data_IF_646386515466
#
_entry.id   IF_646386515466
#
_cell.length_a   1.000
_cell.length_b   1.000
_cell.length_c   1.000
_cell.angle_alpha   90.00
_cell.angle_beta   90.00
_cell.angle_gamma   90.00
#
_symmetry.space_group_name_H-M   'P 1'
#
loop_
_entity.id
_entity.type
_entity.pdbx_description
1 polymer ?
#
# COMPACT_ATOMS: atom_id res chain seq x y z
N UNK A 1 -21.80 44.68 13.42
CA UNK A 1 -20.81 44.26 12.52
C UNK A 1 -20.05 43.37 12.33
N UNK A 2 -20.24 42.22 11.07
CA UNK A 2 -19.73 40.80 11.13
C UNK A 2 -18.36 41.21 10.75
N UNK A 3 -17.36 40.88 11.41
CA UNK A 3 -15.91 40.68 10.87
C UNK A 3 -15.47 40.26 9.61
N UNK A 4 -14.66 40.97 8.91
CA UNK A 4 -14.33 40.75 7.56
C UNK A 4 -13.90 39.49 7.32
N UNK A 5 -14.31 38.70 6.51
CA UNK A 5 -13.98 37.34 6.14
C UNK A 5 -12.75 37.39 5.59
N UNK A 6 -11.56 37.22 6.04
CA UNK A 6 -10.14 37.16 5.59
C UNK A 6 -9.88 36.62 4.18
N UNK A 7 -10.16 37.05 3.81
CA UNK A 7 -9.80 36.49 1.74
C UNK A 7 -8.45 35.41 1.86
N UNK A 8 -8.75 34.43 1.71
CA UNK A 8 -8.04 33.57 1.43
C UNK A 8 -7.57 33.94 -0.34
N UNK A 9 -6.65 33.94 -0.26
CA UNK A 9 -6.31 34.50 -1.64
C UNK A 9 -6.40 32.90 -2.85
N UNK A 10 -7.43 33.00 -3.31
CA UNK A 10 -7.76 31.74 -4.28
C UNK A 10 -6.49 31.58 -5.18
N UNK A 11 -5.30 30.39 -4.80
CA UNK A 11 -4.75 29.76 -6.06
C UNK A 11 -4.91 30.15 -7.38
N UNK A 12 -4.17 30.51 -8.24
CA UNK A 12 -4.31 30.39 -9.71
C UNK A 12 -4.45 29.21 -9.93
N UNK A 13 -5.06 28.29 -11.06
CA UNK A 13 -5.56 26.78 -11.83
C UNK A 13 -3.85 26.40 -11.52
N UNK A 14 -3.14 26.96 -12.47
CA UNK A 14 -1.61 26.96 -12.14
C UNK A 14 -0.96 26.55 -11.01
N UNK A 15 -1.23 27.17 -10.32
CA UNK A 15 -0.48 27.18 -9.24
C UNK A 15 -1.06 25.59 -8.63
N UNK A 16 -2.27 25.26 -8.64
CA UNK A 16 -3.51 24.27 -7.97
C UNK A 16 -2.23 23.16 -8.60
N UNK A 17 -2.49 23.01 -9.83
CA UNK A 17 -2.23 22.18 -10.72
C UNK A 17 -0.06 21.78 -10.58
N UNK A 18 0.82 22.57 -9.97
CA UNK A 18 1.92 22.52 -9.68
C UNK A 18 1.74 21.93 -8.41
N UNK A 19 0.88 22.35 -7.08
CA UNK A 19 0.88 21.35 -6.01
C UNK A 19 1.09 20.21 -6.33
N UNK A 20 -0.63 20.18 -6.70
CA UNK A 20 -0.75 18.45 -6.58
C UNK A 20 -0.05 17.83 -7.51
N UNK A 21 0.91 18.48 -8.77
CA UNK A 21 2.15 17.53 -9.16
C UNK A 21 3.31 17.30 -8.27
N UNK A 22 3.59 18.21 -7.33
CA UNK A 22 4.79 18.26 -6.32
C UNK A 22 4.02 16.82 -5.43
N UNK A 23 2.78 17.03 -5.23
CA UNK A 23 2.45 15.91 -4.54
C UNK A 23 2.62 14.73 -4.89
N UNK A 24 1.94 14.34 -5.62
CA UNK A 24 1.77 12.92 -6.77
C UNK A 24 3.27 13.02 -6.90
N UNK A 25 4.62 13.60 -6.87
CA UNK A 25 5.77 13.37 -7.16
C UNK A 25 6.33 12.57 -5.66
N UNK A 26 5.68 12.93 -4.86
CA UNK A 26 5.90 12.08 -3.40
C UNK A 26 5.30 10.75 -3.94
N UNK A 27 4.57 10.71 -3.64
CA UNK A 27 3.50 9.16 -4.15
C UNK A 27 4.15 8.41 -5.17
N UNK A 28 4.98 9.04 -6.09
CA UNK A 28 5.54 8.09 -7.06
C UNK A 28 7.04 7.65 -6.43
N UNK A 29 7.38 8.71 -5.90
CA UNK A 29 8.85 8.49 -5.06
C UNK A 29 8.73 7.11 -3.87
N UNK A 30 7.38 7.24 -3.20
CA UNK A 30 7.31 6.54 -2.58
C UNK A 30 7.35 4.72 -3.08
N UNK A 31 6.27 4.72 -3.96
CA UNK A 31 6.19 3.42 -4.74
C UNK A 31 7.64 3.41 -5.25
N UNK A 32 8.18 3.60 -5.78
CA UNK A 32 9.80 3.72 -6.46
C UNK A 32 10.42 3.30 -5.21
N UNK A 33 10.75 3.67 -3.80
CA UNK A 33 11.45 2.93 -3.04
C UNK A 33 10.64 2.04 -2.36
N UNK A 34 9.63 1.75 -2.27
CA UNK A 34 9.01 0.30 -2.25
C UNK A 34 8.96 -1.03 -2.91
N UNK A 35 8.55 -0.51 -3.89
CA UNK A 35 8.70 -2.23 -4.44
C UNK A 35 10.37 -2.30 -5.81
N UNK A 36 11.07 -1.11 -5.73
CA UNK A 36 12.36 -1.46 -6.27
C UNK A 36 13.10 -2.41 -5.71
N UNK A 37 13.42 -2.54 -4.22
CA UNK A 37 13.72 -3.56 -3.73
C UNK A 37 13.44 -5.46 -4.23
N UNK A 38 12.24 -5.51 -5.13
CA UNK A 38 12.03 -6.69 -5.28
C UNK A 38 12.80 -7.14 -6.90
N UNK A 39 12.63 -5.55 -7.27
CA UNK A 39 13.58 -6.20 -8.76
C UNK A 39 14.64 -6.25 -8.54
N UNK A 40 15.18 -5.75 -7.06
CA UNK A 40 16.78 -6.24 -7.36
C UNK A 40 17.44 -6.87 -5.97
N UNK A 41 16.77 -7.86 -5.74
CA UNK A 41 16.76 -8.87 -4.73
C UNK A 41 18.08 -9.36 -4.78
N UNK A 42 18.62 -9.82 -6.05
CA UNK A 42 19.72 -10.80 -5.93
C UNK A 42 20.50 -9.84 -5.95
N UNK A 43 20.71 -8.64 -6.45
CA UNK A 43 21.83 -7.79 -6.19
C UNK A 43 22.07 -7.53 -5.04
N UNK A 44 20.81 -6.84 -4.03
CA UNK A 44 21.00 -6.70 -2.38
C UNK A 44 21.42 -7.99 -2.00
N UNK A 45 21.20 -9.18 -2.61
CA UNK A 45 21.83 -10.33 -1.75
C UNK A 45 22.86 -10.55 -2.02
N UNK A 46 23.59 -10.85 -2.98
CA UNK A 46 24.97 -10.93 -3.46
C UNK A 46 26.02 -9.64 -2.95
N UNK A 47 25.76 -8.68 -2.70
CA UNK A 47 26.05 -7.27 -2.51
C UNK A 47 26.13 -7.29 -0.94
N UNK A 48 25.32 -7.49 -0.13
CA UNK A 48 25.32 -7.94 1.73
C UNK A 48 25.01 -8.79 2.22
N UNK A 49 25.26 -9.65 1.86
CA UNK A 49 25.30 -11.22 1.87
C UNK A 49 25.96 -12.23 1.16
N UNK A 50 27.30 -11.73 1.18
CA UNK A 50 28.59 -12.67 0.16
C UNK A 50 28.57 -14.03 0.69
N UNK A 51 28.82 -14.16 1.80
CA UNK A 51 28.86 -15.46 2.47
C UNK A 51 28.13 -16.39 2.39
N UNK A 52 26.72 -15.61 2.73
CA UNK A 52 25.27 -16.48 2.92
C UNK A 52 25.08 -16.91 1.29
N UNK A 53 25.41 -15.94 0.32
CA UNK A 53 25.51 -16.09 -1.15
C UNK A 53 26.04 -17.48 -1.76
N UNK A 54 27.72 -17.08 -1.55
CA UNK A 54 28.77 -18.71 -1.73
C UNK A 54 28.18 -19.77 -1.28
N UNK A 55 26.92 -19.76 -0.05
CA UNK A 55 26.76 -21.08 0.27
C UNK A 55 25.66 -21.59 -0.58
N UNK A 56 24.61 -20.62 -0.55
CA UNK A 56 23.14 -20.64 -1.47
C UNK A 56 22.40 -19.43 -2.06
N UNK A 57 22.48 -19.50 -3.18
CA UNK A 57 21.66 -18.05 -3.80
C UNK A 57 19.78 -17.74 -2.98
N UNK A 58 19.35 -19.17 -2.96
CA UNK A 58 18.10 -18.70 -2.61
C UNK A 58 17.78 -18.63 -1.03
N UNK A 59 19.07 -19.16 -0.09
CA UNK A 59 19.41 -18.40 1.04
C UNK A 59 19.66 -17.19 1.24
N UNK A 60 20.27 -16.43 0.62
CA UNK A 60 20.75 -15.12 0.68
C UNK A 60 19.65 -13.96 -0.33
N UNK A 61 18.73 -14.71 -1.07
CA UNK A 61 17.36 -13.81 -1.51
C UNK A 61 16.39 -14.12 -0.62
N UNK A 62 16.67 -15.24 -0.07
CA UNK A 62 15.09 -15.31 1.29
C UNK A 62 15.78 -14.41 2.31
N UNK A 63 16.83 -14.54 2.45
CA UNK A 63 17.68 -13.22 3.58
C UNK A 63 17.03 -11.96 3.65
N UNK A 64 17.77 -11.71 2.43
CA UNK A 64 17.35 -9.97 1.81
C UNK A 64 15.80 -9.53 1.33
N UNK A 65 15.44 -10.62 1.45
CA UNK A 65 13.46 -10.40 1.10
C UNK A 65 13.17 -9.64 3.00
N UNK A 66 14.12 -9.67 3.93
CA UNK A 66 13.95 -8.63 5.11
C UNK A 66 14.09 -7.30 5.00
N UNK A 67 14.44 -6.79 4.05
CA UNK A 67 14.86 -5.81 3.70
C UNK A 67 12.76 -4.81 3.06
N UNK A 68 12.68 -5.91 2.77
CA UNK A 68 11.35 -5.12 2.31
C UNK A 68 10.54 -5.70 3.33
N UNK A 69 10.48 -6.60 4.12
CA UNK A 69 9.43 -6.80 5.63
C UNK A 69 9.97 -5.60 6.59
N UNK A 70 11.36 -5.05 6.74
CA UNK A 70 11.43 -4.09 7.46
C UNK A 70 10.55 -2.63 7.16
N UNK A 71 10.89 -2.63 5.70
CA UNK A 71 9.88 -1.62 5.21
C UNK A 71 9.06 -1.33 5.28
N UNK A 72 8.08 -2.85 5.45
CA UNK A 72 6.84 -2.75 5.39
C UNK A 72 6.39 -2.38 6.66
N UNK A 73 7.08 -3.05 7.82
CA UNK A 73 6.65 -2.77 8.95
C UNK A 73 7.43 -1.03 9.43
N UNK A 74 7.96 -0.80 9.04
CA UNK A 74 8.10 0.62 9.22
C UNK A 74 6.90 1.44 8.89
N UNK A 75 6.16 0.96 8.19
CA UNK A 75 5.08 1.54 7.66
C UNK A 75 3.90 1.28 8.67
N UNK A 76 3.72 -0.21 8.93
CA UNK A 76 2.98 -0.53 10.22
C UNK A 76 2.83 0.44 10.95
N UNK A 77 4.12 0.49 11.66
CA UNK A 77 4.23 1.46 12.57
C UNK A 77 3.77 2.76 12.38
N UNK A 78 4.39 3.58 11.79
CA UNK A 78 4.72 4.32 11.37
C UNK A 78 3.17 5.35 10.81
N UNK A 79 2.63 4.68 10.16
CA UNK A 79 1.22 5.28 10.01
C UNK A 79 0.27 5.56 10.70
N UNK A 80 -0.12 4.47 11.65
CA UNK A 80 -1.06 5.16 13.04
C UNK A 80 -0.32 6.23 13.78
N UNK A 81 0.82 6.12 14.19
CA UNK A 81 1.67 6.46 15.08
C UNK A 81 1.80 8.17 14.77
N UNK A 82 2.71 8.17 13.68
CA UNK A 82 2.75 9.81 13.41
C UNK A 82 1.53 10.46 12.75
N UNK A 83 0.34 9.87 11.90
CA UNK A 83 -0.65 10.42 12.11
C UNK A 83 -1.43 10.69 13.10
N UNK A 84 -1.26 9.92 14.10
CA UNK A 84 -1.88 10.34 15.61
C UNK A 84 -0.97 11.67 16.35
N UNK A 85 -0.29 11.52 16.39
CA UNK A 85 1.04 12.71 17.07
C UNK A 85 1.09 13.79 16.23
N UNK A 86 0.75 13.70 14.54
CA UNK A 86 0.78 14.75 14.06
C UNK A 86 -0.50 15.44 13.19
N UNK A 87 -1.77 15.28 14.03
CA UNK A 87 -2.56 15.60 13.70
C UNK A 87 -2.93 17.04 14.06
N UNK A 88 -2.15 17.79 14.41
CA UNK A 88 -2.50 19.28 14.92
C UNK A 88 -1.45 19.56 14.08
N UNK A 89 -0.40 19.60 13.88
CA UNK A 89 0.59 20.06 13.33
C UNK A 89 0.42 20.78 11.80
N UNK A 90 0.89 21.79 11.87
CA UNK A 90 0.49 22.26 10.17
C UNK A 90 1.08 20.93 9.25
N UNK A 91 0.21 21.29 8.05
CA UNK A 91 0.15 20.59 7.12
C UNK A 91 1.53 20.01 6.11
N UNK A 92 1.84 21.72 5.48
CA UNK A 92 3.03 21.51 4.96
C UNK A 92 4.52 21.10 5.54
N UNK A 93 4.68 22.14 6.79
CA UNK A 93 5.48 21.47 7.31
C UNK A 93 5.76 20.17 7.59
N UNK A 94 4.43 19.29 8.22
CA UNK A 94 4.78 17.86 8.38
C UNK A 94 5.11 17.42 6.99
N UNK A 95 4.86 17.78 5.62
CA UNK A 95 4.93 17.19 4.95
C UNK A 95 6.28 17.51 4.50
N UNK A 96 6.98 18.47 4.56
CA UNK A 96 8.36 18.71 4.48
C UNK A 96 9.58 17.90 5.46
N UNK A 97 8.70 17.54 6.66
CA UNK A 97 9.65 16.40 7.86
C UNK A 97 9.68 15.21 7.25
N UNK A 98 8.02 15.06 6.87
CA UNK A 98 8.18 13.34 6.07
C UNK A 98 9.07 12.94 5.33
N UNK A 99 8.94 13.97 4.04
CA UNK A 99 10.28 13.69 3.03
C UNK A 99 11.61 14.33 3.08
N UNK A 100 12.04 14.59 4.42
CA UNK A 100 13.18 14.93 4.90
C UNK A 100 13.72 13.37 5.59
N UNK A 101 12.37 13.15 6.28
CA UNK A 101 12.72 11.30 6.33
C UNK A 101 13.27 10.62 5.66
N UNK A 102 12.42 10.53 4.80
CA UNK A 102 11.94 9.86 3.54
C UNK A 102 13.58 10.06 2.69
N UNK A 103 14.00 10.93 2.56
CA UNK A 103 15.86 11.29 2.11
C UNK A 103 16.31 11.09 2.69
N UNK A 104 16.54 10.80 3.58
CA UNK A 104 16.73 10.74 4.61
C UNK A 104 17.76 8.75 5.07
N UNK A 105 16.24 8.52 5.32
CA UNK A 105 16.09 6.97 5.02
C UNK A 105 16.49 6.21 3.68
N UNK A 106 16.69 6.76 2.50
CA UNK A 106 16.52 6.10 0.94
C UNK A 106 18.59 6.77 1.03
N UNK A 107 19.03 7.39 1.06
CA UNK A 107 20.62 7.73 1.48
C UNK A 107 20.84 6.89 2.23
N UNK A 108 20.75 6.73 3.36
CA UNK A 108 21.15 5.65 4.34
C UNK A 108 21.26 4.03 3.76
N UNK A 109 19.89 3.71 3.34
CA UNK A 109 19.83 2.36 2.83
C UNK A 109 20.60 2.39 1.51
N UNK A 110 21.02 3.35 1.18
CA UNK A 110 22.23 3.33 -0.50
C UNK A 110 23.81 3.32 0.29
N UNK A 111 23.99 3.78 1.26
CA UNK A 111 25.40 4.01 1.75
C UNK A 111 26.13 3.12 2.80
N UNK A 112 25.15 2.81 4.04
CA UNK A 112 24.84 1.62 4.81
C UNK A 112 25.81 0.36 4.50
N UNK A 113 26.98 0.53 5.16
CA UNK A 113 27.77 -1.25 4.32
C UNK A 113 27.58 -2.36 4.98
N UNK A 114 26.73 -2.44 5.98
CA UNK A 114 26.13 -4.05 6.33
C UNK A 114 24.74 -4.02 6.31
N UNK A 115 24.25 -5.01 6.31
CA UNK A 115 23.23 -5.87 6.09
C UNK A 115 21.92 -5.32 6.97
N UNK A 116 22.17 -6.03 8.47
CA UNK A 116 21.57 -5.16 9.68
C UNK A 116 21.56 -3.53 10.23
N UNK A 117 22.79 -2.97 9.15
CA UNK A 117 22.21 -1.73 9.17
C UNK A 117 21.58 -1.21 7.77
N UNK A 118 21.37 -2.02 6.95
CA UNK A 118 20.18 -1.23 5.77
C UNK A 118 18.73 -1.37 5.58
N UNK A 119 19.43 -2.57 6.38
CA UNK A 119 17.56 -3.19 7.32
C UNK A 119 16.97 -2.14 7.94
N UNK A 120 18.07 -1.72 8.86
CA UNK A 120 17.54 -0.90 10.19
C UNK A 120 16.91 0.71 9.56
N UNK A 121 17.44 1.04 8.37
CA UNK A 121 17.78 2.11 7.61
C UNK A 121 16.70 1.88 6.64
N UNK A 122 16.13 0.94 6.05
CA UNK A 122 14.63 0.18 5.56
C UNK A 122 13.43 0.96 6.51
N UNK A 123 13.40 0.04 7.48
CA UNK A 123 12.44 0.75 8.74
C UNK A 123 12.10 1.57 8.88
N UNK A 124 12.95 2.54 9.09
CA UNK A 124 13.32 4.32 9.58
C UNK A 124 12.50 4.88 8.13
N UNK A 125 12.79 3.93 6.75
CA UNK A 125 12.62 4.86 5.54
C UNK A 125 11.22 4.50 5.53
N UNK A 126 10.79 3.16 5.85
CA UNK A 126 9.03 2.85 5.77
C UNK A 126 8.34 4.20 6.95
N UNK A 127 8.44 4.30 7.84
CA UNK A 127 7.60 4.91 9.00
C UNK A 127 6.90 6.35 8.47
N UNK A 128 7.63 7.19 7.39
CA UNK A 128 6.63 8.53 7.15
C UNK A 128 5.83 8.04 6.36
N UNK A 129 5.55 6.58 5.40
CA UNK A 129 5.02 6.56 3.78
C UNK A 129 3.74 6.42 4.52
N UNK A 130 2.77 6.56 5.47
CA UNK A 130 1.50 6.22 5.85
C UNK A 130 0.96 7.41 5.93
N UNK A 131 1.78 8.39 6.72
CA UNK A 131 1.72 9.75 7.12
C UNK A 131 1.29 10.33 6.24
N UNK A 132 2.21 10.18 5.06
CA UNK A 132 2.40 10.98 3.59
C UNK A 132 1.65 11.05 3.06
N UNK A 133 0.84 9.59 2.83
CA UNK A 133 -0.56 9.78 1.91
C UNK A 133 -1.69 10.03 2.42
N UNK A 134 -1.49 10.23 3.86
CA UNK A 134 -2.57 10.77 4.84
C UNK A 134 -2.74 12.39 4.57
N UNK A 135 -1.54 13.00 5.05
CA UNK A 135 -1.58 14.39 4.82
C UNK A 135 -1.61 15.18 3.33
N UNK A 136 -0.46 14.65 2.47
CA UNK A 136 -0.83 14.65 1.19
C UNK A 136 -2.13 15.00 0.21
N UNK A 137 -2.68 14.16 0.58
CA UNK A 137 -4.60 13.44 0.34
C UNK A 137 -5.72 14.49 0.80
N UNK A 138 -4.81 15.08 1.87
CA UNK A 138 -5.61 15.97 2.76
C UNK A 138 -5.88 17.40 2.05
N UNK A 139 -4.37 17.38 1.75
CA UNK A 139 -3.80 18.76 1.10
C UNK A 139 -4.79 19.13 -0.34
N UNK A 140 -3.47 18.02 -1.17
CA UNK A 140 -4.85 17.40 -2.47
C UNK A 140 -6.33 18.52 -2.35
N UNK A 141 -7.20 17.63 -1.98
CA UNK A 141 -8.66 17.74 -1.23
C UNK A 141 -8.98 18.74 -0.98
N UNK A 142 -8.04 19.83 -0.36
CA UNK A 142 -8.45 21.33 0.11
C UNK A 142 -8.26 22.23 -0.89
N UNK A 143 -7.30 21.85 -2.21
CA UNK A 143 -6.75 23.02 -3.30
C UNK A 143 -8.10 22.31 -4.17
N UNK A 144 -8.31 21.03 -4.64
CA UNK A 144 -9.43 21.21 -5.23
C UNK A 144 -10.93 21.45 -4.87
N UNK A 145 -11.25 21.88 -3.47
CA UNK A 145 -12.27 22.22 -3.32
C UNK A 145 -13.18 21.62 -3.36
N UNK A 146 -14.59 22.51 -2.98
CA UNK A 146 -15.77 21.22 -2.60
C UNK A 146 -15.97 21.09 -4.56
N UNK A 147 -16.71 19.68 -4.35
CA UNK A 147 -17.58 18.89 -5.16
C UNK A 147 -16.09 18.49 -6.29
N UNK A 148 -15.00 18.51 -5.96
CA UNK A 148 -13.55 18.13 -6.36
C UNK A 148 -12.78 17.08 -5.58
N UNK A 149 -12.60 17.35 -4.24
CA UNK A 149 -11.78 16.55 -3.37
C UNK A 149 -11.47 15.38 -3.82
N UNK A 150 -11.93 14.39 -3.98
CA UNK A 150 -11.91 12.88 -4.75
C UNK A 150 -10.80 13.10 -5.29
N UNK A 151 -10.92 13.95 -6.30
CA UNK A 151 -10.11 14.13 -7.73
C UNK A 151 -8.55 14.33 -7.53
N UNK A 152 -9.09 15.16 -5.89
CA UNK A 152 -7.41 15.69 -5.64
C UNK A 152 -6.62 14.55 -4.88
N UNK A 153 -7.51 13.72 -4.48
CA UNK A 153 -6.99 12.73 -3.57
C UNK A 153 -6.67 11.49 -4.78
N UNK A 154 -7.33 11.21 -5.54
CA UNK A 154 -7.03 10.16 -6.90
C UNK A 154 -5.46 10.66 -7.37
N UNK A 155 -5.28 11.86 -7.61
CA UNK A 155 -4.09 12.69 -7.98
C UNK A 155 -3.20 11.85 -7.55
N UNK A 156 -3.00 12.56 -5.83
CA UNK A 156 -1.93 11.84 -5.22
C UNK A 156 -2.05 10.06 -5.49
N UNK A 157 -2.59 9.47 -5.25
CA UNK A 157 -2.57 8.48 -5.61
C UNK A 157 -1.80 7.95 -6.97
N UNK A 158 -1.85 8.87 -8.11
CA UNK A 158 -1.70 8.48 -9.45
C UNK A 158 -0.02 8.00 -9.45
N UNK A 159 0.30 8.51 -8.49
CA UNK A 159 2.16 8.95 -8.35
C UNK A 159 2.63 7.60 -8.09
N UNK A 160 1.85 7.10 -7.09
CA UNK A 160 1.83 5.19 -6.92
C UNK A 160 1.79 4.47 -8.07
N UNK A 161 0.64 4.90 -8.86
CA UNK A 161 0.43 3.85 -10.20
C UNK A 161 1.68 3.95 -10.94
N UNK A 162 2.03 5.07 -11.29
CA UNK A 162 2.39 5.67 -12.20
C UNK A 162 4.20 5.00 -11.53
N UNK A 163 4.44 5.03 -10.30
CA UNK A 163 5.15 4.53 -10.48
C UNK A 163 5.67 3.09 -10.42
N UNK A 164 4.51 2.14 -10.39
CA UNK A 164 4.46 0.72 -10.58
C UNK A 164 4.79 0.16 -12.17
N UNK A 165 4.55 1.23 -13.28
CA UNK A 165 4.93 1.27 -14.25
C UNK A 165 5.65 1.50 -14.80
N UNK A 166 6.51 2.98 -14.21
CA UNK A 166 7.52 3.35 -15.31
C UNK A 166 8.74 3.86 -13.98
N UNK A 167 8.22 4.12 -12.73
CA UNK A 167 9.36 4.41 -12.11
C UNK A 167 10.20 3.12 -10.87
N UNK A 168 9.57 1.86 -10.57
CA UNK A 168 9.91 0.77 -10.48
C UNK A 168 10.94 0.08 -11.42
N UNK A 169 9.92 0.09 -12.70
CA UNK A 169 11.06 -0.79 -13.69
C UNK A 169 12.94 -0.07 -14.31
N UNK A 170 12.49 1.15 -14.72
CA UNK A 170 13.54 2.17 -14.89
C UNK A 170 14.45 2.05 -13.52
N UNK A 171 14.18 2.28 -12.41
CA UNK A 171 15.08 2.40 -11.39
C UNK A 171 15.62 1.44 -11.03
N UNK A 172 15.09 -0.22 -11.39
CA UNK A 172 15.39 -1.71 -11.09
C UNK A 172 16.50 -1.70 -12.24
N UNK A 173 16.28 -1.03 -13.69
CA UNK A 173 17.14 -1.11 -14.65
C UNK A 173 18.05 -0.45 -14.79
N UNK A 174 18.43 0.73 -13.92
CA UNK A 174 19.33 1.59 -13.55
C UNK A 174 20.35 0.89 -12.39
N UNK A 175 19.56 0.29 -11.43
CA UNK A 175 20.32 -0.92 -10.25
C UNK A 175 20.97 -2.04 -10.88
N UNK A 176 20.83 -2.70 -12.61
CA UNK A 176 20.69 -3.76 -12.58
C UNK A 176 22.29 -3.57 -13.43
N UNK A 177 22.23 -2.15 -14.38
CA UNK A 177 23.20 -1.79 -15.12
C UNK A 177 24.72 -0.91 -13.68
N UNK A 178 23.87 0.20 -13.14
CA UNK A 178 25.01 1.22 -12.30
C UNK A 178 25.08 0.51 -10.73
N UNK A 179 24.39 -0.42 -10.60
CA UNK A 179 24.48 -1.08 -9.10
C UNK A 179 23.40 -0.29 -8.12
N UNK A 180 23.40 -1.26 -7.31
CA UNK A 180 21.58 -1.19 -6.50
C UNK A 180 21.49 0.21 -5.73
N UNK A 181 22.72 0.42 -5.15
CA UNK A 181 23.04 1.84 -4.50
C UNK A 181 23.09 2.94 -5.24
N UNK A 182 23.54 2.67 -6.72
CA UNK A 182 22.97 3.84 -7.74
C UNK A 182 21.48 4.17 -7.53
N UNK A 183 20.50 3.11 -7.98
CA UNK A 183 18.90 2.67 -7.82
C UNK A 183 18.43 3.64 -6.69
N UNK A 184 18.68 3.28 -5.47
CA UNK A 184 18.47 4.12 -3.91
C UNK A 184 18.59 5.52 -4.43
N UNK A 185 19.85 5.74 -4.31
CA UNK A 185 20.45 7.38 -4.90
C UNK A 185 19.40 8.07 -5.57
N UNK A 186 19.03 7.35 -6.82
CA UNK A 186 18.31 7.82 -8.00
C UNK A 186 16.45 8.26 -7.11
N UNK A 187 16.03 7.75 -6.61
CA UNK A 187 14.54 7.22 -6.07
C UNK A 187 15.17 8.62 -4.75
N UNK A 188 16.60 8.75 -3.80
CA UNK A 188 16.16 9.65 -2.79
C UNK A 188 16.85 11.15 -3.44
N UNK A 189 17.48 10.97 -4.33
CA UNK A 189 16.98 12.39 -5.31
C UNK A 189 15.40 13.15 -5.78
N UNK A 190 14.88 11.96 -6.27
CA UNK A 190 13.53 11.84 -6.43
C UNK A 190 12.47 12.71 -4.95
N UNK A 191 12.93 11.68 -4.25
CA UNK A 191 12.82 12.56 -2.78
C UNK A 191 12.81 13.91 -2.38
N UNK A 192 14.16 14.63 -2.73
CA UNK A 192 14.38 15.19 -2.39
C UNK A 192 14.09 16.76 -3.12
N UNK A 193 13.74 16.32 -4.68
CA UNK A 193 13.23 17.32 -5.71
C UNK A 193 11.66 17.42 -5.45
N UNK A 194 11.60 16.34 -4.78
CA UNK A 194 9.96 16.80 -4.41
C UNK A 194 9.63 17.47 -2.66
N UNK A 195 10.73 17.30 -1.92
CA UNK A 195 10.45 18.56 -1.00
C UNK A 195 10.93 19.64 -1.19
N UNK A 196 12.03 20.26 -2.26
CA UNK A 196 11.90 21.09 -2.71
C UNK A 196 10.99 21.92 -3.59
N UNK A 197 9.93 20.91 -4.78
CA UNK A 197 8.68 21.30 -5.20
C UNK A 197 7.67 21.64 -4.44
N UNK A 198 7.70 20.71 -2.98
CA UNK A 198 6.51 20.84 -2.26
C UNK A 198 6.52 22.39 -1.73
N UNK A 199 8.38 22.47 -0.86
CA UNK A 199 8.53 23.91 -0.36
C UNK A 199 8.18 25.28 -1.16
N UNK A 200 7.96 24.84 -2.43
CA UNK A 200 8.08 26.23 -3.65
C UNK A 200 6.40 26.23 -3.76
N UNK A 201 5.66 24.95 -4.21
CA UNK A 201 4.44 24.79 -4.77
C UNK A 201 3.28 24.62 -3.72
N UNK A 202 3.36 24.23 -2.25
CA UNK A 202 2.41 23.87 -1.77
C UNK A 202 2.01 25.03 -0.46
N UNK A 203 1.03 25.28 -0.67
CA UNK A 203 0.74 26.26 0.42
C UNK A 203 1.00 26.35 1.57
N UNK A 204 0.86 26.93 2.84
CA UNK A 204 0.69 26.72 4.09
C UNK A 204 -0.19 26.40 4.22
N UNK A 205 -0.55 25.44 4.90
CA UNK A 205 -2.05 25.37 6.07
C UNK A 205 -2.10 25.11 7.32
N UNK A 206 -3.23 25.49 7.91
CA UNK A 206 -3.12 24.74 9.68
C UNK A 206 -3.53 23.04 9.58
N UNK A 207 -3.12 22.58 10.97
CA UNK A 207 -3.72 21.81 11.64
C UNK A 207 -4.88 21.86 11.50
N UNK A 208 -5.22 20.63 12.02
CA UNK A 208 -6.55 20.38 12.94
C UNK A 208 -6.37 20.74 14.61
N UNK A 209 -7.08 21.67 15.40
CA UNK A 209 -6.82 21.61 16.28
C UNK A 209 -7.83 21.10 17.14
N UNK A 210 -8.76 20.48 16.37
CA UNK A 210 -10.24 19.32 16.72
C UNK A 210 -9.75 18.09 17.13
N UNK A 211 -8.97 17.79 16.32
CA UNK A 211 -8.14 16.24 16.44
C UNK A 211 -7.72 15.63 17.44
N UNK A 212 -8.88 14.80 17.96
CA UNK A 212 -8.46 14.19 19.50
C UNK A 212 -8.34 12.45 19.18
N UNK A 213 -6.97 11.96 19.44
CA UNK A 213 -6.67 10.55 19.61
C UNK A 213 -7.27 9.85 19.75
N UNK A 214 -8.27 10.00 21.50
CA UNK A 214 -9.23 9.36 22.28
C UNK A 214 -10.70 9.05 20.86
N UNK A 215 -10.74 9.69 20.06
CA UNK A 215 -12.51 9.53 19.22
C UNK A 215 -11.95 8.37 18.64
N UNK A 216 -10.64 8.68 17.60
CA UNK A 216 -10.14 7.71 16.84
C UNK A 216 -9.82 6.74 17.13
N UNK A 217 -9.20 6.02 18.20
CA UNK A 217 -8.90 4.82 18.81
C UNK A 217 -10.27 3.99 19.30
N UNK A 218 -11.83 4.47 18.89
CA UNK A 218 -12.49 3.76 19.00
C UNK A 218 -13.07 2.49 18.20
N UNK A 219 -11.95 2.89 16.83
CA UNK A 219 -12.19 2.34 16.02
C UNK A 219 -12.04 0.94 16.58
N UNK A 220 -10.63 0.91 17.12
CA UNK A 220 -10.29 -0.83 17.24
C UNK A 220 -11.02 -1.12 18.62
N UNK A 221 -12.15 -0.85 19.32
CA UNK A 221 -13.03 -1.87 20.13
C UNK A 221 -14.24 -2.32 19.46
N UNK A 222 -14.35 -2.43 17.95
CA UNK A 222 -15.04 -2.93 16.81
C UNK A 222 -14.74 -4.08 16.25
N UNK A 223 -15.04 -5.35 16.73
CA UNK A 223 -14.72 -6.63 15.97
C UNK A 223 -14.32 -6.67 14.66
N UNK A 224 -15.38 -6.12 14.23
CA UNK A 224 -15.49 -5.78 12.50
C UNK A 224 -14.43 -5.09 11.74
N UNK A 225 -13.95 -3.85 12.83
CA UNK A 225 -12.70 -3.43 12.42
C UNK A 225 -11.86 -4.07 12.16
N UNK A 226 -11.25 -5.06 13.14
CA UNK A 226 -10.03 -6.14 13.51
C UNK A 226 -10.75 -7.22 11.78
N UNK A 227 -11.97 -7.74 11.49
CA UNK A 227 -11.74 -8.23 10.47
C UNK A 227 -11.62 -7.33 9.11
N UNK A 228 -11.97 -5.92 8.51
CA UNK A 228 -11.53 -6.02 7.89
C UNK A 228 -9.76 -5.31 8.03
N UNK A 229 -9.35 -5.36 8.86
CA UNK A 229 -7.54 -5.38 8.77
C UNK A 229 -6.52 -6.48 8.38
N UNK A 230 -7.82 -7.97 9.19
CA UNK A 230 -7.09 -8.98 8.67
C UNK A 230 -7.44 -9.21 7.51
N UNK A 231 -8.60 -8.82 6.41
CA UNK A 231 -9.14 -9.12 5.74
C UNK A 231 -7.89 -8.34 4.40
N UNK A 232 -7.03 -6.97 4.51
CA UNK A 232 -5.78 -6.63 3.97
C UNK A 232 -4.59 -7.34 4.53
N UNK A 233 -4.65 -7.73 5.89
CA UNK A 233 -3.25 -7.99 6.32
C UNK A 233 -2.82 -9.40 6.13
N UNK A 234 -3.36 -10.18 5.71
CA UNK A 234 -3.61 -11.79 5.22
C UNK A 234 -3.77 -11.93 3.79
N UNK A 235 -4.86 -11.22 3.87
CA UNK A 235 -5.38 -11.67 2.16
C UNK A 235 -4.31 -11.08 1.08
N UNK A 236 -4.18 -9.77 1.39
CA UNK A 236 -3.20 -9.01 0.65
C UNK A 236 -1.73 -9.66 0.51
N UNK A 237 -1.41 -10.80 1.72
CA UNK A 237 0.05 -11.08 1.65
C UNK A 237 0.12 -12.32 0.36
N UNK A 238 -0.88 -12.66 -0.12
CA UNK A 238 -0.88 -13.63 -1.57
C UNK A 238 -0.03 -12.55 -2.67
N UNK A 239 -0.23 -11.58 -2.83
CA UNK A 239 0.58 -10.92 -3.73
C UNK A 239 1.70 -10.72 -3.58
N UNK A 240 2.16 -9.86 -2.33
CA UNK A 240 3.37 -10.18 -2.32
C UNK A 240 4.51 -11.21 -1.65
N UNK A 241 4.24 -12.11 -1.45
CA UNK A 241 4.74 -13.57 -1.54
C UNK A 241 5.28 -14.12 -2.79
N UNK A 242 4.77 -13.38 -3.50
CA UNK A 242 5.06 -13.45 -5.30
C UNK A 242 6.05 -12.83 -5.69
N UNK A 243 5.36 -11.11 -5.46
CA UNK A 243 6.22 -9.92 -6.11
C UNK A 243 7.46 -9.76 -5.23
N UNK A 244 7.78 -9.89 -4.24
CA UNK A 244 9.14 -10.11 -3.39
C UNK A 244 10.16 -10.68 -4.21
N UNK A 245 9.55 -12.09 -4.80
CA UNK A 245 10.59 -13.09 -5.60
C UNK A 245 10.46 -12.92 -6.98
N UNK A 246 10.03 -11.59 -7.29
CA UNK A 246 9.44 -11.67 -8.88
C UNK A 246 10.95 -11.39 -9.58
N UNK A 247 11.71 -11.12 -9.17
CA UNK A 247 13.16 -11.55 -9.94
C UNK A 247 13.72 -13.01 -10.55
N UNK A 248 14.23 -13.33 -9.27
CA UNK A 248 14.53 -15.02 -9.33
C UNK A 248 13.70 -15.79 -10.01
N UNK A 249 12.32 -15.20 -10.04
CA UNK A 249 11.31 -16.22 -10.20
C UNK A 249 11.22 -15.89 -12.32
N UNK A 250 11.98 -15.20 -12.37
CA UNK A 250 12.08 -14.69 -13.95
C UNK A 250 13.49 -14.78 -14.38
N UNK A 251 14.16 -15.42 -13.99
CA UNK A 251 15.49 -15.36 -14.23
C UNK A 251 16.36 -17.42 -13.56
N UNK A 252 15.42 -17.25 -12.66
CA UNK A 252 15.60 -18.97 -12.15
C UNK A 252 14.77 -20.09 -12.47
N UNK A 253 13.49 -19.41 -12.71
CA UNK A 253 12.07 -20.39 -13.14
C UNK A 253 12.04 -20.28 -14.34
N UNK A 254 11.82 -19.26 -15.18
CA UNK A 254 11.70 -19.08 -16.50
C UNK A 254 12.82 -19.35 -17.16
N UNK A 255 13.87 -19.04 -16.84
CA UNK A 255 14.85 -19.08 -17.27
C UNK A 255 15.54 -17.82 -18.51
N UNK A 256 14.83 -16.61 -18.18
CA UNK A 256 14.42 -15.16 -18.73
C UNK A 256 15.86 -14.58 -18.66
N UNK A 257 16.56 -14.00 -19.17
CA UNK A 257 18.03 -12.83 -19.11
C UNK A 257 17.16 -11.91 -18.20
N UNK A 258 18.26 -11.29 -17.28
CA UNK A 258 17.97 -10.38 -16.32
C UNK A 258 16.92 -8.91 -16.54
N UNK A 259 17.37 -8.40 -18.18
CA UNK A 259 16.81 -7.35 -18.27
C UNK A 259 14.93 -7.74 -18.55
N UNK A 260 14.76 -8.74 -18.64
CA UNK A 260 13.58 -9.03 -18.77
C UNK A 260 12.67 -9.03 -17.35
N UNK A 261 13.48 -8.23 -16.25
CA UNK A 261 13.13 -8.38 -14.84
C UNK A 261 12.37 -6.77 -14.73
N UNK A 262 12.66 -5.56 -15.75
CA UNK A 262 12.05 -4.38 -15.64
C UNK A 262 10.64 -4.67 -16.67
N UNK A 263 10.83 -6.08 -17.74
CA UNK A 263 9.21 -5.79 -18.42
C UNK A 263 8.25 -6.85 -17.23
N UNK A 264 8.48 -7.99 -16.79
CA UNK A 264 8.09 -8.32 -15.93
C UNK A 264 7.13 -7.03 -14.74
N UNK A 265 7.98 -6.49 -13.89
CA UNK A 265 7.12 -5.37 -13.13
C UNK A 265 6.56 -3.99 -14.23
N UNK A 266 6.78 -4.01 -15.14
CA UNK A 266 5.90 -3.61 -16.52
C UNK A 266 4.36 -4.23 -16.31
N UNK A 267 4.67 -5.29 -16.42
CA UNK A 267 3.22 -6.20 -16.50
C UNK A 267 2.58 -6.19 -15.33
N UNK A 268 3.51 -6.20 -14.20
CA UNK A 268 2.38 -6.11 -12.98
C UNK A 268 1.96 -5.00 -12.64
N UNK A 269 2.90 -3.90 -12.63
CA UNK A 269 2.33 -2.02 -12.41
C UNK A 269 1.14 -2.17 -13.57
N UNK A 270 1.15 -2.01 -15.01
CA UNK A 270 0.13 -2.60 -15.74
C UNK A 270 -1.42 -3.24 -15.44
N UNK A 271 -1.32 -4.34 -14.61
CA UNK A 271 -2.20 -4.85 -13.98
C UNK A 271 -2.62 -4.36 -12.52
N UNK A 272 -1.78 -3.93 -11.92
CA UNK A 272 -1.96 -3.32 -10.64
C UNK A 272 -3.46 -2.18 -11.59
N UNK A 273 -2.46 -1.15 -12.53
CA UNK A 273 -3.52 -0.09 -12.83
C UNK A 273 -4.86 -0.13 -13.30
N UNK A 274 -4.93 -1.39 -14.53
CA UNK A 274 -6.16 -1.98 -14.28
C UNK A 274 -7.31 -2.38 -13.36
N UNK A 275 -6.85 -3.21 -12.63
CA UNK A 275 -7.15 -3.61 -11.25
C UNK A 275 -7.54 -2.52 -10.40
N UNK A 276 -6.70 -1.57 -9.99
CA UNK A 276 -7.21 -0.73 -9.26
C UNK A 276 -8.81 0.36 -9.58
N UNK A 277 -8.27 0.54 -11.10
CA UNK A 277 -9.61 1.21 -11.75
C UNK A 277 -10.84 0.44 -11.70
N UNK A 278 -10.66 -0.85 -12.14
CA UNK A 278 -11.54 -1.73 -12.43
C UNK A 278 -12.65 -2.09 -10.72
N UNK A 279 -11.39 -2.45 -10.21
CA UNK A 279 -11.46 -2.83 -8.50
C UNK A 279 -12.25 -1.52 -7.31
N UNK A 280 -11.80 -0.28 -7.71
CA UNK A 280 -12.87 0.54 -7.53
C UNK A 280 -13.92 0.99 -7.63
N UNK A 281 -14.47 1.26 -8.91
CA UNK A 281 -15.74 0.85 -9.67
C UNK A 281 -16.43 -0.38 -9.37
N UNK A 282 -16.19 -1.23 -9.17
CA UNK A 282 -16.95 -2.81 -8.50
C UNK A 282 -17.02 -2.49 -7.21
N UNK A 283 -16.24 -1.91 -6.67
CA UNK A 283 -16.24 -1.59 -5.20
C UNK A 283 -17.46 -1.30 -4.71
N UNK A 284 -17.33 0.16 -5.22
CA UNK A 284 -18.70 0.79 -5.12
C UNK A 284 -20.10 0.28 -5.40
N UNK A 285 -20.09 -0.16 -6.07
CA UNK A 285 -21.38 -1.01 -6.84
C UNK A 285 -22.23 -2.16 -5.67
N UNK A 286 -20.85 -2.71 -5.09
CA UNK A 286 -20.76 -4.08 -4.21
C UNK A 286 -19.74 -4.51 -3.60
N UNK A 287 -19.62 -4.24 -2.69
CA UNK A 287 -18.26 -4.33 -2.14
C UNK A 287 -17.85 -6.05 -1.25
N UNK A 288 -18.88 -6.83 -1.41
CA UNK A 288 -19.22 -7.93 -1.02
C UNK A 288 -18.87 -8.98 -2.31
N UNK A 289 -19.39 -8.51 -3.24
CA UNK A 289 -19.01 -9.13 -4.15
C UNK A 289 -18.02 -9.15 -4.95
N UNK A 290 -17.16 -8.04 -5.17
CA UNK A 290 -15.81 -7.24 -5.29
C UNK A 290 -15.14 -7.83 -4.81
N UNK A 291 -15.14 -7.88 -3.40
CA UNK A 291 -14.37 -8.38 -2.11
C UNK A 291 -13.75 -10.06 -2.54
N UNK A 292 -15.23 -11.14 -2.75
CA UNK A 292 -15.07 -12.68 -2.79
C UNK A 292 -14.68 -12.98 -4.00
N UNK A 293 -15.16 -12.31 -4.90
CA UNK A 293 -14.78 -12.71 -6.62
C UNK A 293 -13.22 -11.96 -6.86
N UNK A 294 -12.59 -11.06 -6.53
CA UNK A 294 -11.39 -11.08 -6.57
C UNK A 294 -10.33 -11.97 -5.67
N UNK A 295 -10.46 -12.22 -4.65
CA UNK A 295 -10.02 -13.15 -3.91
C UNK A 295 -9.46 -14.76 -4.68
N UNK A 296 -10.98 -15.13 -5.14
CA UNK A 296 -11.12 -16.46 -6.23
C UNK A 296 -10.19 -16.45 -7.31
N UNK A 297 -10.12 -14.91 -8.02
CA UNK A 297 -9.53 -14.57 -8.81
C UNK A 297 -7.58 -14.60 -8.97
N UNK A 298 -7.31 -14.09 -7.55
CA UNK A 298 -5.91 -13.70 -7.32
C UNK A 298 -5.71 -15.31 -6.70
N UNK A 299 -6.35 -16.28 -6.24
CA UNK A 299 -6.13 -17.77 -6.11
C UNK A 299 -5.88 -18.34 -7.12
N UNK A 300 -6.50 -18.47 -8.19
CA UNK A 300 -6.78 -18.94 -9.35
C UNK A 300 -5.36 -18.38 -9.93
N UNK A 301 -5.32 -17.34 -10.31
CA UNK A 301 -3.91 -16.72 -10.76
C UNK A 301 -2.81 -16.63 -10.05
N UNK A 302 -2.69 -16.65 -8.53
CA UNK A 302 -1.72 -17.58 -8.13
C UNK A 302 -1.56 -19.06 -8.01
N UNK A 303 -2.22 -20.05 -8.37
CA UNK A 303 -2.10 -21.27 -8.90
C UNK A 303 -2.10 -21.45 -10.47
N UNK A 304 -2.69 -20.51 -11.15
CA UNK A 304 -2.09 -20.57 -12.53
C UNK A 304 -0.57 -20.18 -12.53
N UNK A 305 0.40 -19.26 -12.31
CA UNK A 305 1.38 -19.02 -12.13
C UNK A 305 2.24 -20.38 -11.92
N UNK A 306 1.49 -21.08 -10.34
CA UNK A 306 2.57 -21.99 -10.03
C UNK A 306 3.04 -23.37 -11.12
N UNK A 307 1.70 -23.28 -11.69
CA UNK A 307 1.12 -24.40 -12.94
C UNK A 307 2.34 -24.14 -13.93
N UNK A 308 2.19 -22.51 -14.30
CA UNK A 308 3.18 -22.18 -15.51
C UNK A 308 3.91 -21.23 -15.60
N UNK A 309 4.91 -21.16 -14.11
CA UNK A 309 6.13 -19.99 -14.08
C UNK A 309 7.15 -20.69 -15.11
N UNK A 310 7.37 -22.02 -15.56
CA UNK A 310 8.47 -22.28 -16.54
C UNK A 310 8.44 -21.47 -17.75
N UNK A 311 7.21 -21.37 -18.41
CA UNK A 311 6.64 -20.56 -19.54
C UNK A 311 6.57 -19.05 -19.38
N UNK A 312 7.32 -18.34 -20.18
CA UNK A 312 7.21 -16.59 -20.48
C UNK A 312 5.95 -16.52 -20.40
N UNK A 313 4.79 -16.92 -21.38
CA UNK A 313 3.83 -16.34 -21.68
C UNK A 313 3.22 -16.12 -20.15
N UNK A 314 2.99 -17.73 -19.72
CA UNK A 314 2.10 -18.22 -18.36
C UNK A 314 3.02 -17.40 -17.07
N UNK A 315 3.99 -16.92 -17.09
CA UNK A 315 4.47 -16.07 -16.01
C UNK A 315 3.92 -14.59 -16.27
N UNK A 316 4.15 -14.33 -17.63
CA UNK A 316 3.78 -12.65 -17.72
C UNK A 316 1.82 -12.44 -17.20
N UNK A 317 1.56 -13.75 -18.33
CA UNK A 317 0.05 -13.49 -17.83
C UNK A 317 0.09 -13.10 -16.97
N UNK A 318 0.07 -14.11 -15.94
CA UNK A 318 -0.39 -14.54 -14.59
C UNK A 318 0.12 -13.62 -13.93
N UNK A 319 1.32 -12.64 -13.86
CA UNK A 319 1.92 -11.47 -13.17
C UNK A 319 0.78 -10.18 -13.30
N UNK A 320 0.46 -10.60 -14.43
CA UNK A 320 -0.64 -9.65 -14.83
C UNK A 320 -1.80 -9.40 -14.32
N UNK A 321 -2.38 -10.65 -13.96
CA UNK A 321 -3.68 -11.35 -13.34
C UNK A 321 -3.09 -10.96 -12.16
N UNK A 322 -2.05 -11.53 -10.99
CA UNK A 322 -2.14 -11.11 -9.61
C UNK A 322 -1.95 -9.92 -9.26
N UNK A 323 -1.03 -9.07 -9.97
CA UNK A 323 -1.56 -7.66 -10.13
C UNK A 323 -2.17 -6.95 -9.86
N UNK A 324 -3.07 -7.32 -10.88
CA UNK A 324 -4.37 -6.51 -11.02
C UNK A 324 -5.62 -7.12 -10.28
N UNK A 325 -5.72 -8.27 -9.63
CA UNK A 325 -6.51 -8.90 -9.00
C UNK A 325 -6.61 -7.94 -7.68
N UNK A 326 -4.64 -7.99 -7.03
CA UNK A 326 -4.34 -7.55 -5.88
C UNK A 326 -5.09 -6.21 -5.82
N UNK A 327 -4.65 -4.73 -6.70
CA UNK A 327 -4.49 -4.10 -6.28
C UNK A 327 -6.09 -3.65 -6.47
N UNK A 328 -7.34 -4.41 -7.23
CA UNK A 328 -8.20 -4.35 -7.48
C UNK A 328 -8.95 -4.52 -5.67
N UNK A 329 -8.32 -5.31 -5.19
CA UNK A 329 -8.86 -5.52 -3.52
C UNK A 329 -8.63 -4.60 -2.50
N UNK A 330 -7.54 -3.47 -2.99
CA UNK A 330 -7.64 -2.41 -2.39
C UNK A 330 -8.55 -1.47 -1.79
N UNK A 331 -9.37 -1.21 -2.86
CA UNK A 331 -10.24 -0.47 -2.61
C UNK A 331 -11.42 -0.70 -2.36
N UNK A 332 -12.13 -2.26 -2.46
CA UNK A 332 -12.83 -2.88 -1.53
C UNK A 332 -12.54 -2.27 -0.29
N UNK A 333 -11.20 -3.29 0.35
CA UNK A 333 -11.00 -3.40 1.85
C UNK A 333 -11.00 -1.68 2.14
N UNK A 334 -10.40 -0.80 1.47
CA UNK A 334 -10.31 0.53 1.97
C UNK A 334 -12.02 0.90 2.68
N UNK A 335 -12.59 0.58 1.47
CA UNK A 335 -14.54 0.96 1.50
C UNK A 335 -14.77 0.01 2.84
N UNK A 336 -14.82 -1.15 3.08
CA UNK A 336 -15.05 -2.16 3.54
C UNK A 336 -14.55 -1.86 5.15
N UNK A 337 -13.26 -0.93 5.65
CA UNK A 337 -12.35 -0.44 6.58
C UNK A 337 -13.40 0.43 6.95
N UNK A 338 -14.13 1.73 6.04
CA UNK A 338 -14.61 2.67 6.78
C UNK A 338 -15.62 2.81 6.96
N UNK A 339 -16.59 1.67 6.50
CA UNK A 339 -17.92 1.37 6.51
C UNK A 339 -18.07 0.62 8.48
N UNK A 340 -16.96 0.06 8.62
CA UNK A 340 -17.46 -0.60 9.65
C UNK A 340 -16.43 0.04 10.85
N UNK A 341 -15.96 1.31 10.79
CA UNK A 341 -14.94 2.30 11.58
C UNK A 341 -16.11 3.42 11.92
N UNK A 342 -17.16 3.69 10.88
CA UNK A 342 -18.11 4.48 11.46
C UNK A 342 -17.60 6.34 11.74
N UNK A 343 -17.68 6.98 12.58
CA UNK A 343 -17.21 8.24 12.94
C UNK A 343 -15.48 8.22 13.00
N UNK A 344 -14.88 7.17 12.62
CA UNK A 344 -13.27 7.30 12.84
C UNK A 344 -13.27 6.87 11.97
N UNK A 345 -13.49 7.30 10.42
CA UNK A 345 -13.16 7.21 9.03
C UNK A 345 -11.49 7.56 8.62
N UNK A 346 -11.03 8.71 9.24
CA UNK A 346 -9.60 9.12 9.07
C UNK A 346 -8.77 8.05 9.24
N UNK A 347 -8.74 7.60 10.62
CA UNK A 347 -7.92 6.14 11.06
C UNK A 347 -8.17 4.97 10.55
N UNK A 348 -9.66 5.37 9.67
CA UNK A 348 -9.71 3.52 8.82
C UNK A 348 -8.58 3.85 7.38
N UNK A 349 -8.65 5.35 7.30
CA UNK A 349 -8.23 5.00 5.55
C UNK A 349 -6.50 4.44 6.21
N UNK A 350 -6.07 5.71 7.36
CA UNK A 350 -4.52 5.27 7.65
C UNK A 350 -4.14 4.29 8.04
N UNK A 351 -5.19 3.21 8.88
CA UNK A 351 -5.23 1.88 8.89
C UNK A 351 -4.93 0.81 7.77
N UNK A 352 -5.77 1.18 6.65
CA UNK A 352 -5.55 1.10 4.95
C UNK A 352 -4.16 0.51 5.13
N UNK A 353 -3.33 1.39 4.71
CA UNK A 353 -1.80 1.32 4.63
C UNK A 353 -1.64 0.50 5.62
N UNK A 354 -1.68 0.33 6.63
CA UNK A 354 -0.68 -0.59 7.72
C UNK A 354 -1.27 -1.75 7.25
N UNK A 355 -2.98 -2.13 7.16
CA UNK A 355 -3.18 -3.63 6.57
C UNK A 355 -2.55 -3.97 5.92
N UNK A 356 -2.41 -3.12 4.26
CA UNK A 356 -1.47 -3.78 3.25
C UNK A 356 -0.20 -4.03 3.25
N UNK A 357 0.35 -3.33 4.17
CA UNK A 357 1.87 -3.84 4.51
C UNK A 357 2.24 -4.12 5.73
N UNK A 358 1.20 -4.58 6.39
CA UNK A 358 1.10 -6.32 7.14
C UNK A 358 1.58 -7.26 5.90
N UNK A 359 0.33 -7.70 5.38
CA UNK A 359 0.84 -7.99 4.35
C UNK A 359 1.48 -8.15 3.66
N UNK A 360 2.65 -6.83 3.36
CA UNK A 360 3.50 -7.03 2.61
C UNK A 360 5.22 -7.91 3.36
N UNK A 361 5.30 -7.51 4.44
CA UNK A 361 5.68 -7.91 5.42
C UNK A 361 5.89 -9.53 5.75
N UNK A 362 3.79 -9.72 5.96
CA UNK A 362 3.83 -11.04 6.26
C UNK A 362 4.19 -11.88 4.77
N UNK A 363 3.83 -11.35 3.72
CA UNK A 363 4.16 -12.34 2.28
C UNK A 363 5.30 -12.67 2.13
N UNK A 364 6.56 -11.52 2.08
CA UNK A 364 7.82 -11.76 2.09
C UNK A 364 8.69 -12.70 3.10
N UNK A 365 8.05 -12.68 4.95
CA UNK A 365 8.89 -13.23 5.41
C UNK A 365 7.99 -14.86 4.79
N UNK A 366 7.21 -15.00 4.77
CA UNK A 366 6.41 -16.61 4.82
C UNK A 366 7.02 -17.30 3.14
N UNK A 367 6.87 -16.40 2.35
CA UNK A 367 7.53 -16.74 1.45
C UNK A 367 9.26 -16.79 0.87
N UNK A 368 9.98 -15.64 2.04
CA UNK A 368 11.21 -16.27 2.01
C UNK A 368 11.69 -17.81 2.89
N UNK A 369 10.70 -17.62 3.68
CA UNK A 369 10.60 -19.19 4.70
C UNK A 369 10.67 -20.63 3.71
N UNK A 370 10.04 -20.80 2.43
CA UNK A 370 9.81 -21.53 1.89
C UNK A 370 10.96 -21.82 1.33
N UNK A 371 11.38 -20.46 0.42
CA UNK A 371 12.44 -20.49 -0.56
C UNK A 371 14.17 -20.82 0.07
N UNK A 372 14.17 -20.43 1.64
CA UNK A 372 14.99 -20.55 2.07
C UNK A 372 15.50 -21.97 2.26
N UNK A 373 14.09 -22.90 2.82
CA UNK A 373 13.66 -24.04 2.76
C UNK A 373 14.21 -25.08 1.76
N UNK A 374 14.71 -24.48 0.42
CA UNK A 374 15.56 -25.07 -0.87
C UNK A 374 13.82 -25.85 -1.42
N UNK A 375 12.65 -24.70 -1.28
CA UNK A 375 11.53 -25.11 -2.45
C UNK A 375 10.90 -24.64 -3.45
N UNK A 376 12.36 -24.07 -3.56
CA UNK A 376 12.35 -23.56 -5.32
C UNK A 376 11.27 -22.23 -5.56
N UNK A 377 12.27 -21.12 -5.66
CA UNK A 377 11.13 -19.85 -6.42
C UNK A 377 9.27 -19.60 -6.30
N UNK A 378 8.92 -20.91 -6.91
CA UNK A 378 7.32 -20.74 -6.97
C UNK A 378 6.53 -21.27 -5.88
N UNK A 379 7.52 -21.49 -4.55
CA UNK A 379 6.89 -21.76 -3.53
C UNK A 379 6.19 -20.33 -2.68
N UNK A 380 6.53 -19.67 -2.55
CA UNK A 380 6.45 -18.47 -2.52
C UNK A 380 4.65 -18.23 -2.98
N UNK A 381 4.63 -18.78 -4.36
CA UNK A 381 3.16 -18.66 -4.85
C UNK A 381 2.50 -19.42 -4.18
N UNK A 382 2.36 -20.48 -3.59
CA UNK A 382 1.91 -21.82 -2.85
C UNK A 382 1.49 -21.33 -1.54
N UNK A 383 2.77 -20.65 -0.87
CA UNK A 383 1.85 -19.40 0.61
C UNK A 383 0.83 -18.16 0.24
N UNK A 384 1.35 -17.49 -1.34
CA UNK A 384 0.63 -17.13 -1.56
C UNK A 384 -0.74 -17.48 -1.50
N UNK A 385 -1.74 -18.43 -1.86
CA UNK A 385 -2.81 -19.95 -2.00
C UNK A 385 -3.20 -19.33 -0.77
N UNK A 386 -2.38 -19.73 -0.23
CA UNK A 386 -2.86 -20.05 1.88
C UNK A 386 -2.99 -18.79 2.55
N UNK A 387 -2.51 -17.95 2.32
CA UNK A 387 -2.44 -16.00 2.68
C UNK A 387 -4.04 -16.00 2.05
N UNK A 388 -4.28 -15.87 0.31
CA UNK A 388 -5.16 -15.41 -0.12
C UNK A 388 -6.70 -16.23 0.24
N UNK A 389 -6.56 -17.72 0.34
CA UNK A 389 -7.37 -18.26 1.19
C UNK A 389 -7.98 -17.76 2.44
N UNK A 390 -7.11 -17.79 3.09
CA UNK A 390 -7.26 -17.51 4.55
C UNK A 390 -7.86 -15.82 4.75
N UNK A 391 -7.69 -14.91 3.78
CA UNK A 391 -7.81 -13.70 3.45
C UNK A 391 -9.93 -14.20 3.44
N UNK A 392 -10.20 -14.88 1.94
CA UNK A 392 -11.51 -14.98 1.97
C UNK A 392 -12.25 -15.28 2.97
N UNK A 393 -11.51 -16.47 3.65
CA UNK A 393 -12.46 -17.12 4.92
C UNK A 393 -12.49 -15.84 5.47
N UNK A 394 -11.75 -15.29 6.06
CA UNK A 394 -12.10 -14.07 6.79
C UNK A 394 -12.66 -12.86 6.24
N UNK A 395 -12.99 -12.70 5.43
CA UNK A 395 -14.48 -12.20 4.67
C UNK A 395 -15.50 -12.31 4.51
N UNK A 396 -15.71 -13.98 4.24
CA UNK A 396 -16.55 -14.56 4.85
C UNK A 396 -17.49 -14.63 5.89
N UNK A 397 -16.35 -14.45 6.39
CA UNK A 397 -16.44 -14.70 7.99
C UNK A 397 -17.40 -13.12 8.96
N UNK A 398 -16.77 -12.29 7.91
CA UNK A 398 -16.99 -10.80 8.18
C UNK A 398 -18.37 -10.38 8.23
N UNK A 399 -18.83 -10.72 6.50
CA UNK A 399 -19.90 -10.51 5.91
C UNK A 399 -21.20 -11.10 6.27
N UNK A 400 -21.00 -12.79 6.61
CA UNK A 400 -21.56 -13.73 7.79
C UNK A 400 -22.20 -12.92 9.01
N UNK A 401 -21.48 -12.25 9.50
CA UNK A 401 -21.16 -11.66 11.07
C UNK A 401 -22.48 -10.49 11.13
N UNK A 402 -22.29 -10.10 9.31
CA UNK A 402 -22.98 -8.53 9.58
C UNK A 402 -24.43 -9.36 9.20
N UNK A 403 -24.58 -10.33 8.10
CA UNK A 403 -26.03 -10.12 7.94
C UNK A 403 -26.92 -11.00 9.41
N UNK A 404 -26.38 -11.56 9.70
CA UNK A 404 -26.77 -12.19 11.56
C UNK A 404 -27.29 -10.87 12.43
N UNK A 405 -26.45 -10.27 12.44
CA UNK A 405 -26.92 -8.89 13.37
C UNK A 405 -27.76 -7.86 12.76
N UNK A 406 -27.98 -8.16 11.33
CA UNK A 406 -28.95 -7.11 10.72
C UNK A 406 -30.10 -8.03 10.95
N UNK A 407 -30.07 -9.16 10.42
CA UNK A 407 -31.36 -9.89 10.99
C UNK A 407 -32.05 -9.91 12.10
N UNK A 408 -31.46 -9.91 13.36
CA UNK A 408 -31.18 -10.13 14.65
C UNK A 408 -31.83 -8.38 15.17
N UNK A 409 -31.44 -7.35 14.85
CA UNK A 409 -32.11 -6.26 14.96
C UNK A 409 -33.44 -6.04 13.95
N UNK A 410 -33.93 -6.30 13.11
CA UNK A 410 -35.18 -6.00 11.88
C UNK A 410 -35.76 -6.91 13.06
N UNK A 411 -35.75 -7.98 13.21
CA UNK A 411 -36.02 -9.06 14.29
C UNK A 411 -37.09 -8.47 15.42
N UNK A 412 -35.96 -8.25 16.48
CA UNK A 412 -36.43 -7.06 17.77
C UNK A 412 -36.94 -6.15 16.85
N UNK A 413 -37.05 -5.27 16.28
CA UNK A 413 -37.51 -4.05 15.68
C UNK A 413 -39.12 -4.53 15.95
N UNK A 414 -39.23 -5.16 14.33
CA UNK A 414 -40.33 -5.99 14.00
C UNK A 414 -41.47 -6.51 15.47
N UNK A 415 -41.00 -7.18 16.54
CA UNK A 415 -41.24 -7.77 17.80
C UNK A 415 -41.81 -6.24 18.48
N UNK A 416 -41.41 -5.01 18.78
CA UNK A 416 -41.96 -3.98 19.33
C UNK A 416 -43.08 -3.70 19.04
N UNK A 417 -44.50 -3.86 19.52
CA UNK A 417 -45.86 -3.57 19.79
C UNK A 417 -45.88 -2.16 18.87
N UNK A 418 -46.50 -1.90 17.35
CA UNK A 418 -46.68 -0.64 17.88
C UNK A 418 -47.90 -0.17 18.65
N UNK A 419 -47.23 0.81 19.45
CA UNK A 419 -48.08 1.48 20.48
C UNK A 419 -49.22 2.72 19.37
N UNK A 420 -50.42 2.16 19.09
CA UNK A 420 -51.27 3.51 18.77
C UNK A 420 -51.66 4.56 19.58
N UNK A 421 -51.79 5.10 19.23
CA UNK A 421 -51.40 6.76 20.17
C UNK A 421 -53.02 6.43 20.70
N UNK A 422 -53.98 6.07 21.80
CA UNK A 422 -55.35 6.36 22.19
C UNK A 422 -55.73 7.67 22.17
N UNK A 423 -56.86 8.21 21.00
CA UNK A 423 -56.78 9.36 20.75
C UNK A 423 -58.27 9.04 21.82
N UNK A 424 -57.81 10.37 22.59
CA UNK A 424 -58.45 11.05 23.41
C UNK A 424 -59.78 11.77 22.71
N UNK A 425 -60.71 11.10 22.46
CA UNK A 425 -61.78 12.13 22.00
C UNK A 425 -62.56 12.49 23.09
N UNK A 426 -62.54 13.89 22.96
CA UNK A 426 -63.45 14.80 23.91
C UNK A 426 -63.57 16.28 23.40
#
# INVERSE_FOLDING_TARGET
MNPPSSGRATLSPARVRVALLALAMGGFAIGTTEFVAMGLLPQLAADLLPQVAARSTEAANAQAGTLISAYALGVVVGAPTIAAASARAPRRKLLLWLLLAFTLGTVLSAILPSFGLVVAARFLAGLPHGAYFGIASLVAAQLMGEGKRARGVAFVLAGLTIANVIGVPIVTWIGQNAGWRTAYLVVAAIFAATFVAVLLAVPAQAGNPEATLRRELRAFTRLQVWLALLIGAIGFGGFFAVYTFVSPMVTEVTGLPEWSVPLALVVVGLGMTVGNLAGGSWADRDVRTALLSLFGLLIASLVGLVLTASNPVGLFAFLFLIGGSAAALSPGIQIRLMDVAHDSQSIAAALNHSALNTGNALGAALGGVTVAAGLGYTSPALVGVGLSVAGLLIALASFGLDRHRRGSRRAADGARPTTQPIGIGG
#
